data_IF_815346883015
#
_entry.id   IF_815346883015
#
_cell.length_a   1.000
_cell.length_b   1.000
_cell.length_c   1.000
_cell.angle_alpha   90.00
_cell.angle_beta   90.00
_cell.angle_gamma   90.00
#
_symmetry.space_group_name_H-M   'P 1'
#
loop_
_entity.id
_entity.type
_entity.pdbx_description
1 polymer ?
#
# COMPACT_ATOMS: atom_id res chain seq x y z
N UNK A 1 -21.13 1.22 -18.43
CA UNK A 1 -19.39 0.85 -18.41
C UNK A 1 -19.48 1.25 -17.16
N UNK A 2 -18.86 0.67 -16.19
CA UNK A 2 -18.65 0.86 -14.62
C UNK A 2 -17.72 1.52 -14.62
N UNK A 3 -17.09 2.34 -14.09
CA UNK A 3 -15.78 2.83 -13.75
C UNK A 3 -14.79 2.21 -13.13
N UNK A 4 -13.61 1.77 -13.60
CA UNK A 4 -12.92 0.94 -13.19
C UNK A 4 -12.58 1.45 -11.47
N UNK A 5 -12.43 0.33 -10.95
CA UNK A 5 -11.90 0.86 -9.37
C UNK A 5 -10.48 0.39 -8.54
N UNK A 6 -9.54 1.38 -8.42
CA UNK A 6 -8.12 0.85 -7.34
C UNK A 6 -8.71 0.71 -6.45
N UNK A 7 -7.89 -0.74 -5.58
CA UNK A 7 -7.51 -1.21 -4.98
C UNK A 7 -6.68 -1.53 -4.75
N UNK A 8 -6.23 -0.29 -2.97
CA UNK A 8 -5.12 -0.81 -2.19
C UNK A 8 -4.97 -1.93 -1.18
N UNK A 9 -4.53 -2.90 -1.17
CA UNK A 9 -4.24 -4.04 0.14
C UNK A 9 -3.44 -3.65 0.80
N UNK A 10 -3.04 -3.86 1.99
CA UNK A 10 -2.19 -3.15 3.01
C UNK A 10 -2.05 -4.78 4.05
N UNK A 11 -0.99 -5.65 4.04
CA UNK A 11 -0.74 -6.48 5.22
C UNK A 11 0.71 -5.78 6.20
N UNK A 12 0.06 -5.26 7.40
CA UNK A 12 0.50 -4.58 8.05
C UNK A 12 2.03 -5.22 8.96
N UNK A 13 2.54 -4.86 9.12
CA UNK A 13 3.93 -5.10 10.12
C UNK A 13 4.86 -4.21 10.60
N UNK A 14 4.82 -3.80 11.59
CA UNK A 14 6.33 -2.63 12.36
C UNK A 14 7.68 -2.83 11.28
N UNK A 15 7.88 -3.73 10.89
CA UNK A 15 9.33 -3.94 10.20
C UNK A 15 9.18 -4.10 8.92
N UNK A 16 8.49 -4.91 8.48
CA UNK A 16 7.74 -4.93 6.88
C UNK A 16 6.11 -4.99 6.46
N UNK A 17 5.71 -4.17 6.07
CA UNK A 17 4.28 -3.98 5.64
C UNK A 17 4.16 -4.08 4.31
N UNK A 18 3.24 -4.98 3.85
CA UNK A 18 3.01 -5.52 2.83
C UNK A 18 2.31 -5.25 2.12
N UNK A 19 2.12 -4.31 0.51
CA UNK A 19 1.21 -4.12 -0.09
C UNK A 19 0.95 -4.50 -1.69
N UNK A 20 -0.51 -4.07 -1.62
CA UNK A 20 -0.86 -4.59 -3.29
C UNK A 20 -1.64 -3.58 -3.84
N UNK A 21 -1.65 -3.32 -5.58
CA UNK A 21 -2.51 -2.72 -5.79
C UNK A 21 -3.33 -3.50 -7.22
N UNK A 22 -4.88 -3.49 -7.26
CA UNK A 22 -5.12 -4.33 -8.14
C UNK A 22 -6.42 -3.46 -8.60
N UNK A 23 -6.85 -3.07 -10.41
CA UNK A 23 -7.94 -3.01 -10.62
C UNK A 23 -8.83 -3.32 -10.97
N UNK A 24 -9.74 -3.19 -10.43
CA UNK A 24 -11.27 -3.71 -10.43
C UNK A 24 -12.23 -3.28 -12.05
N UNK A 25 -12.51 -4.06 -13.06
CA UNK A 25 -13.39 -3.65 -13.86
C UNK A 25 -14.59 -4.70 -14.32
N UNK A 26 -15.73 -4.15 -13.88
CA UNK A 26 -16.31 -5.39 -13.09
C UNK A 26 -16.02 -6.82 -12.23
N UNK A 27 -16.41 -8.04 -13.12
CA UNK A 27 -15.99 -9.41 -12.56
C UNK A 27 -14.22 -9.35 -12.77
N UNK A 28 -13.80 -8.73 -13.50
CA UNK A 28 -12.17 -8.65 -14.02
C UNK A 28 -11.02 -7.83 -13.12
N UNK A 29 -10.02 -8.65 -12.87
CA UNK A 29 -8.98 -8.25 -11.73
C UNK A 29 -8.05 -8.05 -12.70
N UNK A 30 -7.45 -7.24 -12.52
CA UNK A 30 -5.99 -6.52 -13.53
C UNK A 30 -4.78 -6.53 -12.33
N UNK A 31 -3.49 -7.00 -12.29
CA UNK A 31 -2.65 -6.25 -10.80
C UNK A 31 -1.87 -5.38 -11.46
N UNK A 32 -1.87 -4.21 -10.41
CA UNK A 32 -1.09 -2.90 -10.97
C UNK A 32 0.36 -2.65 -10.29
N UNK A 33 0.64 -3.13 -9.36
CA UNK A 33 1.59 -2.85 -8.39
C UNK A 33 1.78 -3.42 -6.95
N UNK A 34 2.95 -4.08 -6.56
CA UNK A 34 2.56 -4.83 -5.19
C UNK A 34 4.24 -4.37 -4.71
N UNK A 35 4.41 -4.23 -3.08
CA UNK A 35 5.82 -4.74 -2.95
C UNK A 35 5.58 -4.55 -1.28
N UNK A 36 6.66 -4.05 -0.67
CA UNK A 36 7.35 -4.14 1.23
C UNK A 36 7.34 -2.71 1.28
N UNK A 37 7.11 -1.88 2.30
CA UNK A 37 7.58 -1.08 3.04
C UNK A 37 8.27 -1.53 4.13
N UNK A 38 9.11 -1.11 4.43
CA UNK A 38 10.40 -1.72 5.16
C UNK A 38 11.25 -0.37 5.96
N UNK A 39 10.30 -0.39 7.06
CA UNK A 39 10.58 0.63 8.05
C UNK A 39 11.73 0.16 8.94
N UNK A 40 12.58 1.19 9.34
CA UNK A 40 14.11 1.17 9.76
C UNK A 40 14.03 0.63 11.47
N UNK A 41 15.07 -0.50 11.24
CA UNK A 41 14.83 -0.98 12.43
C UNK A 41 15.25 -0.59 14.04
N UNK A 42 16.38 0.86 13.33
CA UNK A 42 16.87 1.60 14.59
C UNK A 42 16.13 2.39 15.30
N UNK A 43 15.12 2.83 14.41
CA UNK A 43 14.12 3.84 14.65
C UNK A 43 13.11 3.41 15.95
N UNK A 44 12.52 4.47 16.91
CA UNK A 44 11.55 4.14 18.16
C UNK A 44 10.37 3.69 17.46
N UNK A 45 9.30 3.12 17.78
CA UNK A 45 8.31 2.32 17.53
C UNK A 45 6.98 3.18 17.14
N UNK A 46 7.22 4.69 17.80
CA UNK A 46 6.15 5.79 17.00
C UNK A 46 7.02 6.21 15.65
N UNK A 47 8.03 6.55 15.65
CA UNK A 47 8.90 7.30 14.29
C UNK A 47 8.68 6.05 12.88
N UNK A 48 8.85 4.31 13.34
CA UNK A 48 7.79 3.69 12.33
C UNK A 48 6.78 3.55 12.05
N UNK A 49 5.85 3.72 13.39
CA UNK A 49 4.51 4.29 12.33
C UNK A 49 4.52 5.28 11.97
N UNK A 50 5.10 6.67 11.76
CA UNK A 50 5.09 7.47 11.48
C UNK A 50 5.58 7.36 9.58
N UNK A 51 6.42 6.65 9.76
CA UNK A 51 7.46 5.84 8.16
C UNK A 51 6.37 5.36 7.57
N UNK A 52 5.61 4.59 8.30
CA UNK A 52 4.60 3.83 7.48
C UNK A 52 3.11 4.56 7.19
N UNK A 53 3.12 5.33 7.76
CA UNK A 53 2.01 6.13 7.33
C UNK A 53 2.13 7.10 6.30
N UNK A 54 3.53 7.98 6.19
CA UNK A 54 3.77 8.78 5.27
C UNK A 54 3.78 7.54 3.49
N UNK A 55 4.58 6.23 4.18
CA UNK A 55 4.67 5.23 2.81
C UNK A 55 3.51 5.00 2.18
N UNK A 56 2.09 4.81 3.14
CA UNK A 56 1.01 4.17 2.76
C UNK A 56 0.19 5.39 1.78
N UNK A 57 0.59 6.80 2.58
CA UNK A 57 0.00 8.06 1.91
C UNK A 57 0.64 8.22 0.75
N UNK A 58 1.76 7.85 -0.18
CA UNK A 58 2.48 8.27 -1.25
C UNK A 58 1.94 7.03 -2.10
N UNK A 59 1.74 5.96 -1.52
CA UNK A 59 1.20 4.99 -2.81
C UNK A 59 0.20 5.02 -2.90
N UNK A 60 -1.47 5.55 -2.11
CA UNK A 60 -2.72 6.03 -2.28
C UNK A 60 -2.41 7.04 -3.45
N UNK A 61 -1.42 8.59 -3.40
CA UNK A 61 -1.08 9.63 -3.82
C UNK A 61 -1.20 9.30 -5.59
N UNK A 62 0.22 8.25 -5.46
CA UNK A 62 0.70 7.74 -6.80
C UNK A 62 -0.36 7.23 -7.58
N UNK A 63 -0.75 6.20 -7.13
CA UNK A 63 -1.75 5.05 -7.65
C UNK A 63 -3.57 5.54 -7.84
N UNK A 64 -3.81 6.73 -6.89
CA UNK A 64 -5.21 7.19 -7.04
C UNK A 64 -5.32 7.30 -8.73
#
# INVERSE_FOLDING_TARGET
MSTPIRILGIDPGLRHTGWGIIEQAGARLVHIAHGVIDAPTDLSMAERLGHIFEAVGELARHHA
#
